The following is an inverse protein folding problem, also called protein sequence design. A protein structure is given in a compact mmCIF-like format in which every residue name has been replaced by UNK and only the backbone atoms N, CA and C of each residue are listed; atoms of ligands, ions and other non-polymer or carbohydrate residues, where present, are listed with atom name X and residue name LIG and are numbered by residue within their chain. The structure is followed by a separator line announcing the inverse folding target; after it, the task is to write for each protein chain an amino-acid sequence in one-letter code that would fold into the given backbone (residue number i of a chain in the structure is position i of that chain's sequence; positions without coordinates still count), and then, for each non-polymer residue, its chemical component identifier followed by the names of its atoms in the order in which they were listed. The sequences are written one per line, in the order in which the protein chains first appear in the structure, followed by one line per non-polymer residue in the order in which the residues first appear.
data_IF_351622516055
#
_entry.id   IF_351622516055
#
_cell.length_a   1.000
_cell.length_b   1.000
_cell.length_c   1.000
_cell.angle_alpha   90.00
_cell.angle_beta   90.00
_cell.angle_gamma   90.00
#
_symmetry.space_group_name_H-M   'P 1'
#
loop_
_entity.id
_entity.type
_entity.pdbx_description
1 polymer ?
#
# COMPACT_ATOMS: atom_id res chain seq x y z
N UNK A 1 -14.39 10.53 28.54
CA UNK A 1 -13.90 10.46 27.20
C UNK A 1 -13.06 9.39 26.92
N UNK A 2 -13.35 9.04 25.71
CA UNK A 2 -12.61 7.53 25.33
C UNK A 2 -11.26 8.07 24.15
N UNK A 3 -10.46 7.99 24.22
CA UNK A 3 -9.22 8.15 24.41
C UNK A 3 -9.37 7.28 22.55
N UNK A 4 -8.67 8.15 21.17
CA UNK A 4 -9.05 7.64 20.27
C UNK A 4 -7.49 8.14 19.07
N UNK A 5 -7.22 6.88 18.59
CA UNK A 5 -6.20 7.28 17.55
C UNK A 5 -6.76 7.86 16.21
N UNK A 6 -5.60 8.62 15.98
CA UNK A 6 -6.44 9.25 14.10
C UNK A 6 -5.13 9.31 13.48
N UNK A 7 -4.82 9.58 11.87
CA UNK A 7 -3.62 9.77 11.21
C UNK A 7 -3.45 11.48 11.04
N UNK A 8 -2.42 11.83 11.60
CA UNK A 8 -2.04 13.23 11.31
C UNK A 8 -2.34 13.76 10.07
N UNK A 9 -3.02 15.00 9.83
CA UNK A 9 -3.30 15.29 8.62
C UNK A 9 -2.32 15.67 7.96
N UNK A 10 -1.37 16.16 8.32
CA UNK A 10 0.23 16.38 7.84
C UNK A 10 0.78 15.16 7.16
N UNK A 11 0.64 13.81 8.29
CA UNK A 11 1.68 13.15 7.37
C UNK A 11 0.43 12.33 6.34
N UNK A 12 -0.86 12.60 5.94
CA UNK A 12 -1.53 11.98 5.22
C UNK A 12 -1.29 13.22 3.41
N UNK A 13 -1.02 14.43 4.12
CA UNK A 13 -0.98 15.23 3.29
C UNK A 13 0.73 14.85 2.52
N UNK A 14 1.78 15.02 3.25
CA UNK A 14 2.89 14.67 2.40
C UNK A 14 2.37 13.09 2.20
N UNK A 15 2.27 12.42 2.49
CA UNK A 15 2.04 10.89 1.41
C UNK A 15 1.18 11.26 -0.02
N UNK A 16 0.62 11.77 0.38
CA UNK A 16 -0.38 12.30 -0.85
C UNK A 16 0.30 13.14 -1.79
N UNK A 17 1.36 13.88 -1.21
CA UNK A 17 2.66 15.18 -1.92
C UNK A 17 3.77 13.64 -2.93
N UNK A 18 4.20 13.01 -1.75
CA UNK A 18 5.13 11.71 -2.90
C UNK A 18 4.18 10.93 -3.41
N UNK A 19 3.08 10.59 -3.36
CA UNK A 19 2.23 9.79 -4.67
C UNK A 19 2.60 10.37 -5.97
N UNK A 20 1.86 11.93 -5.71
CA UNK A 20 2.03 12.70 -6.42
C UNK A 20 2.68 12.91 -7.09
N UNK A 21 3.86 13.33 -6.31
CA UNK A 21 5.69 13.38 -7.41
C UNK A 21 5.64 12.29 -8.38
N UNK A 22 5.59 10.92 -7.81
CA UNK A 22 5.77 9.88 -8.45
C UNK A 22 5.05 10.02 -9.84
N UNK A 23 3.34 10.05 -9.83
CA UNK A 23 2.60 10.27 -10.64
C UNK A 23 2.45 11.75 -11.79
N UNK A 24 3.80 12.53 -11.24
CA UNK A 24 4.40 13.30 -12.05
C UNK A 24 5.42 13.44 -13.31
N UNK A 25 5.64 12.24 -13.04
CA UNK A 25 7.07 11.99 -13.94
C UNK A 25 7.00 10.11 -14.54
N UNK A 26 8.00 10.32 -14.92
CA UNK A 26 8.29 8.76 -15.35
C UNK A 26 7.08 7.99 -16.54
N UNK A 27 6.52 8.90 -17.70
CA UNK A 27 5.68 8.66 -18.75
C UNK A 27 6.24 7.55 -19.26
N UNK A 28 7.53 7.33 -19.68
CA UNK A 28 8.26 6.24 -20.01
C UNK A 28 7.91 5.06 -19.85
N UNK A 29 8.22 4.62 -18.24
CA UNK A 29 7.44 3.57 -17.57
C UNK A 29 6.28 2.98 -18.41
N UNK A 30 6.15 1.48 -17.80
CA UNK A 30 5.24 0.58 -18.52
C UNK A 30 3.98 0.66 -17.27
N UNK A 31 2.71 1.02 -17.75
CA UNK A 31 2.14 1.29 -16.84
C UNK A 31 1.43 0.70 -15.61
N UNK A 32 1.97 -0.83 -15.80
CA UNK A 32 2.00 -2.18 -15.03
C UNK A 32 3.03 -1.44 -13.98
N UNK A 33 4.15 -1.60 -14.03
CA UNK A 33 5.25 -1.50 -13.05
C UNK A 33 4.82 0.02 -12.49
N UNK A 34 4.47 1.11 -13.31
CA UNK A 34 3.77 2.16 -12.82
C UNK A 34 2.64 1.92 -10.97
N UNK A 35 1.81 1.21 -11.55
CA UNK A 35 0.76 0.66 -10.92
C UNK A 35 1.29 0.43 -9.65
N UNK A 36 2.18 -1.33 -9.74
CA UNK A 36 2.95 -1.70 -9.13
C UNK A 36 3.99 -1.06 -7.81
N UNK A 37 4.13 -0.13 -8.83
CA UNK A 37 4.98 0.42 -7.67
C UNK A 37 4.14 1.87 -6.33
N UNK A 38 2.87 2.06 -7.18
CA UNK A 38 1.98 2.75 -6.54
C UNK A 38 1.26 1.80 -5.35
N UNK A 39 0.94 0.37 -5.72
CA UNK A 39 0.05 -0.48 -4.96
C UNK A 39 1.25 -0.85 -3.75
N UNK A 40 2.65 -1.12 -3.94
CA UNK A 40 3.77 -1.48 -2.67
C UNK A 40 3.35 -0.21 -1.81
N UNK A 41 3.32 1.17 -2.30
CA UNK A 41 3.35 2.14 -1.28
C UNK A 41 1.87 2.67 -0.58
N UNK A 42 1.14 2.02 -1.17
CA UNK A 42 -0.10 2.07 -0.13
C UNK A 42 -0.56 1.20 -0.04
N UNK A 43 -0.48 -0.26 -0.07
CA UNK A 43 -0.14 -0.89 0.90
C UNK A 43 0.79 -1.21 2.60
N UNK A 44 1.63 -0.48 1.95
CA UNK A 44 2.72 -0.25 3.22
C UNK A 44 2.32 0.96 3.91
N UNK A 45 1.40 1.88 3.65
CA UNK A 45 0.68 2.94 4.53
C UNK A 45 -0.39 2.23 4.65
N UNK A 46 -1.04 1.43 4.50
CA UNK A 46 -2.33 1.08 5.00
C UNK A 46 -2.07 -0.34 6.32
N UNK A 47 -0.89 -1.01 6.12
CA UNK A 47 -0.23 -1.72 7.03
C UNK A 47 0.38 -1.23 8.31
N UNK A 48 0.84 -0.27 7.93
CA UNK A 48 1.19 0.91 8.96
C UNK A 48 -0.04 1.34 9.98
N UNK A 49 -0.90 1.75 9.55
CA UNK A 49 -1.91 2.63 9.77
C UNK A 49 -3.38 1.60 10.19
N UNK A 50 -2.54 0.36 10.40
CA UNK A 50 -3.96 -0.88 10.29
C UNK A 50 -4.61 -0.96 11.59
N UNK A 51 -4.33 -0.35 12.67
CA UNK A 51 -4.60 -0.16 13.81
C UNK A 51 -5.18 1.17 14.33
N UNK A 52 -5.32 1.96 13.81
CA UNK A 52 -5.37 3.23 14.04
C UNK A 52 -7.24 3.51 13.73
N UNK A 53 -7.72 3.90 14.49
CA UNK A 53 -9.17 4.25 14.78
C UNK A 53 -10.14 5.15 13.89
N UNK A 54 -9.55 6.26 13.92
CA UNK A 54 -10.53 6.89 12.33
C UNK A 54 -9.14 7.23 10.99
N UNK A 55 -9.30 6.17 10.41
CA UNK A 55 -8.42 6.35 9.52
C UNK A 55 -9.15 6.60 8.22
N UNK A 56 -10.78 6.28 7.91
CA UNK A 56 -11.39 6.51 6.77
C UNK A 56 -11.33 8.06 6.35
N UNK A 57 -11.27 8.93 6.99
CA UNK A 57 -10.97 9.70 6.35
C UNK A 57 -9.95 10.45 5.37
N UNK A 58 -8.82 10.20 6.17
CA UNK A 58 -7.67 9.86 5.53
C UNK A 58 -7.25 9.32 4.11
N UNK A 59 -7.90 7.97 4.45
CA UNK A 59 -7.78 7.13 3.50
C UNK A 59 -8.76 7.19 2.48
N UNK A 60 -9.80 8.25 2.57
CA UNK A 60 -10.68 8.36 1.66
C UNK A 60 -9.85 9.76 0.67
N UNK A 61 -8.90 10.37 1.42
CA UNK A 61 -8.73 12.04 1.19
C UNK A 61 -7.13 11.35 -0.23
N UNK A 62 -6.26 10.35 0.60
CA UNK A 62 -5.60 9.73 -0.61
C UNK A 62 -6.31 9.01 -1.63
N UNK A 63 -7.09 8.04 -1.41
CA UNK A 63 -7.67 7.36 -2.68
C UNK A 63 -8.36 8.00 -3.41
N UNK A 64 -8.56 9.14 -3.55
CA UNK A 64 -9.45 10.33 -4.28
C UNK A 64 -8.18 10.99 -5.15
N UNK A 65 -7.11 11.08 -4.69
CA UNK A 65 -5.96 12.17 -5.48
C UNK A 65 -5.33 11.16 -6.15
N UNK A 66 -4.63 9.83 -5.67
CA UNK A 66 -4.25 8.87 -6.62
C UNK A 66 -5.20 8.20 -7.74
N UNK A 67 -6.52 8.11 -7.19
CA UNK A 67 -7.13 7.80 -8.63
C UNK A 67 -7.36 9.01 -9.60
N UNK A 68 -7.56 10.08 -9.58
CA UNK A 68 -7.57 10.91 -10.09
C UNK A 68 -6.25 11.45 -10.97
N UNK A 69 -4.89 11.36 -10.24
CA UNK A 69 -3.66 11.65 -10.88
C UNK A 69 -3.06 10.78 -11.76
N UNK A 70 -3.59 9.34 -11.50
CA UNK A 70 -3.09 8.04 -12.40
C UNK A 70 -4.06 8.16 -13.38
N UNK A 71 -5.19 8.71 -13.55
CA UNK A 71 -6.36 8.82 -14.80
C UNK A 71 -5.31 9.92 -15.55
N UNK A 72 -5.19 10.89 -14.78
CA UNK A 72 -4.14 11.98 -15.78
C UNK A 72 -3.08 11.54 -16.42
N UNK A 73 -2.37 11.02 -15.89
CA UNK A 73 -0.93 9.96 -15.90
C UNK A 73 -1.59 9.16 -16.88
N UNK A 74 -1.87 8.32 -17.15
CA UNK A 74 -2.77 8.30 -18.18
C UNK A 74 -3.08 8.35 -19.62
N UNK A 75 -3.87 9.54 -19.08
CA UNK A 75 -4.24 10.70 -20.47
C UNK A 75 -3.25 11.56 -21.06
N UNK A 76 -2.22 11.41 -20.26
CA UNK A 76 -0.83 11.89 -20.94
C UNK A 76 0.11 11.32 -21.58
N UNK A 77 0.08 9.64 -20.73
CA UNK A 77 0.62 9.01 -21.38
C UNK A 77 0.39 8.42 -22.81
N UNK A 78 -0.96 8.18 -23.22
CA UNK A 78 -1.40 7.72 -24.09
C UNK A 78 -2.18 8.99 -24.82
N UNK A 79 -1.96 9.87 -24.78
CA UNK A 79 -2.19 11.71 -25.43
C UNK A 79 -3.64 11.20 -25.42
N UNK A 80 -4.53 10.91 -24.74
CA UNK A 80 -5.85 10.23 -25.23
C UNK A 80 -7.01 10.97 -24.03
N UNK A 81 -7.91 11.63 -24.55
CA UNK A 81 -9.01 11.77 -22.50
C UNK A 81 -9.31 11.24 -22.08
N UNK A 82 -9.45 11.28 -20.70
CA UNK A 82 -9.89 10.23 -19.28
C UNK A 82 -10.81 9.51 -19.97
N UNK A 83 -12.42 10.02 -19.97
CA UNK A 83 -13.59 9.83 -20.27
C UNK A 83 -13.63 7.76 -21.06
N UNK A 84 -12.69 7.91 -22.35
CA UNK A 84 -12.76 6.65 -22.65
C UNK A 84 -11.38 5.87 -21.81
N UNK A 85 -10.65 6.23 -21.53
CA UNK A 85 -9.57 5.21 -20.38
C UNK A 85 -10.47 4.95 -19.48
N UNK A 86 -11.91 5.47 -19.22
CA UNK A 86 -12.17 5.06 -17.81
C UNK A 86 -13.44 4.17 -17.76
N UNK A 87 -14.17 3.89 -19.61
CA UNK A 87 -14.65 3.35 -19.92
C UNK A 87 -14.17 1.91 -20.23
N UNK A 88 -12.53 2.12 -20.67
CA UNK A 88 -12.20 0.60 -20.85
C UNK A 88 -11.62 0.36 -19.53
N UNK A 89 -10.86 0.88 -18.86
CA UNK A 89 -10.20 0.17 -17.45
C UNK A 89 -10.87 0.56 -16.16
N UNK A 90 -11.66 1.08 -16.10
CA UNK A 90 -12.20 1.37 -14.62
C UNK A 90 -13.77 0.67 -14.52
N UNK A 91 -13.18 -0.57 -13.52
CA UNK A 91 -14.22 -1.71 -13.93
C UNK A 91 -14.47 -1.82 -12.13
N UNK A 92 -15.40 -3.43 -11.86
CA UNK A 92 -15.60 -3.88 -10.53
C UNK A 92 -14.51 -4.89 -10.71
N UNK A 93 -13.18 -4.78 -9.55
CA UNK A 93 -12.33 -6.00 -9.65
C UNK A 93 -12.73 -7.40 -9.50
N UNK A 94 -14.03 -7.06 -8.62
CA UNK A 94 -14.99 -8.29 -8.08
C UNK A 94 -16.25 -8.03 -7.80
N UNK A 95 -17.42 -8.92 -7.90
CA UNK A 95 -18.61 -8.00 -8.17
C UNK A 95 -19.49 -7.55 -6.91
N UNK A 96 -18.55 -7.27 -5.46
CA UNK A 96 -19.07 -7.20 -4.35
C UNK A 96 -17.92 -6.27 -4.15
N UNK A 97 -16.98 -5.25 -5.08
CA UNK A 97 -16.31 -4.82 -4.83
C UNK A 97 -16.45 -3.22 -5.90
N UNK A 98 -16.32 -2.05 -5.21
CA UNK A 98 -16.38 -0.85 -6.12
C UNK A 98 -15.37 -0.75 -7.13
N UNK A 99 -16.06 0.21 -8.31
CA UNK A 99 -15.13 -0.06 -9.60
C UNK A 99 -13.78 1.02 -9.39
N UNK A 100 -13.06 0.25 -9.74
CA UNK A 100 -11.36 1.07 -9.46
C UNK A 100 -10.74 0.96 -10.91
N UNK A 101 -9.09 1.36 -11.02
CA UNK A 101 -8.25 1.19 -12.18
C UNK A 101 -7.91 -0.49 -12.26
N UNK A 102 -8.38 -1.08 -13.60
CA UNK A 102 -7.92 -2.33 -13.53
C UNK A 102 -7.14 -2.29 -14.75
N UNK A 103 -5.91 -2.61 -15.03
CA UNK A 103 -5.11 -2.17 -15.99
C UNK A 103 -4.03 -4.05 -16.33
N UNK A 104 -4.24 -4.32 -17.51
CA UNK A 104 -3.76 -5.12 -18.16
C UNK A 104 -2.64 -4.86 -19.17
N UNK A 105 -1.61 -5.18 -18.83
CA UNK A 105 -0.34 -4.87 -20.07
C UNK A 105 1.20 -5.59 -20.00
N UNK A 106 2.03 -5.68 -20.81
CA UNK A 106 3.45 -5.83 -20.69
C UNK A 106 3.89 -4.98 -19.75
N UNK A 107 4.83 -5.54 -18.31
CA UNK A 107 5.92 -4.96 -17.94
C UNK A 107 7.09 -4.67 -18.74
N UNK A 108 7.94 -3.82 -17.85
CA UNK A 108 9.11 -2.97 -18.60
C UNK A 108 9.88 -4.54 -18.90
N UNK A 109 9.94 -5.77 -18.15
CA UNK A 109 10.65 -6.97 -18.49
C UNK A 109 9.80 -7.92 -19.16
N UNK A 110 8.87 -7.73 -20.23
CA UNK A 110 8.14 -8.40 -21.00
C UNK A 110 6.89 -9.16 -20.49
N UNK A 111 6.60 -9.21 -19.04
CA UNK A 111 5.97 -10.09 -18.61
C UNK A 111 4.42 -9.50 -18.66
N UNK A 112 3.52 -10.47 -19.27
CA UNK A 112 2.10 -10.18 -19.43
C UNK A 112 1.45 -10.04 -17.64
N UNK A 113 0.89 -9.00 -17.55
CA UNK A 113 0.42 -8.48 -16.06
C UNK A 113 -0.64 -8.22 -16.21
N UNK A 114 -2.06 -8.13 -14.97
CA UNK A 114 -2.62 -7.57 -14.78
C UNK A 114 -3.04 -6.84 -13.12
N UNK A 115 -3.22 -5.57 -13.24
CA UNK A 115 -2.93 -5.19 -12.06
C UNK A 115 -4.25 -4.06 -11.68
N UNK A 116 -4.31 -4.15 -10.50
CA UNK A 116 -5.51 -3.85 -9.77
C UNK A 116 -4.94 -2.35 -8.45
N UNK A 117 -5.33 -1.12 -9.22
CA UNK A 117 -5.26 -0.17 -8.05
C UNK A 117 -5.41 -0.31 -6.84
N UNK A 118 -4.54 -0.43 -5.89
CA UNK A 118 -5.24 -0.89 -4.43
C UNK A 118 -5.87 0.25 -3.70
N UNK A 119 -7.03 0.19 -3.23
CA UNK A 119 -7.83 0.79 -2.21
C UNK A 119 -7.60 0.64 -1.10
N UNK A 120 -7.17 2.13 -0.11
CA UNK A 120 -7.32 2.23 1.51
C UNK A 120 -8.93 1.74 1.65
N UNK A 121 -9.95 2.79 1.13
CA UNK A 121 -10.77 2.68 2.16
C UNK A 121 -11.76 1.31 1.79
N UNK A 122 -12.27 1.05 3.02
CA UNK A 122 -12.83 -0.80 3.28
C UNK A 122 -12.06 -1.38 4.17
N UNK A 123 -10.66 -1.19 4.74
CA UNK A 123 -10.21 -1.81 5.21
C UNK A 123 -10.55 -1.46 6.61
N UNK A 124 -11.04 -2.84 7.34
CA UNK A 124 -11.43 -2.51 8.79
C UNK A 124 -10.19 -2.15 9.22
N UNK A 125 -10.22 -1.30 11.20
CA UNK A 125 -9.15 -1.85 11.82
C UNK A 125 -9.07 -2.79 11.91
N UNK A 126 -8.02 -3.38 12.11
CA UNK A 126 -7.25 -4.78 12.78
C UNK A 126 -7.47 -4.68 14.34
N UNK A 127 -7.91 -5.55 15.06
CA UNK A 127 -7.32 -5.82 16.29
C UNK A 127 -5.52 -5.68 16.79
N UNK A 128 -5.10 -4.55 17.36
CA UNK A 128 -4.13 -4.73 17.97
C UNK A 128 -4.00 -5.99 18.68
N UNK A 129 -3.57 -7.36 18.71
CA UNK A 129 -3.43 -7.88 19.31
C UNK A 129 -2.28 -8.21 20.23
N UNK A 130 -2.13 -7.25 21.19
CA UNK A 130 -0.75 -7.87 22.16
C UNK A 130 -0.41 -9.67 21.82
N UNK A 131 0.42 -9.72 21.87
CA UNK A 131 0.87 -11.26 22.08
C UNK A 131 0.96 -11.55 23.54
N UNK A 132 -0.34 -11.36 24.22
CA UNK A 132 -0.63 -12.29 25.42
C UNK A 132 -0.37 -13.26 25.10
N UNK A 133 1.01 -14.19 25.33
CA UNK A 133 0.69 -15.81 25.16
C UNK A 133 -0.48 -16.19 26.38
N UNK A 134 -1.35 -17.27 25.88
CA UNK A 134 -2.45 -17.77 25.93
C UNK A 134 -2.08 -17.90 28.10
N UNK A 135 -0.77 -18.51 28.18
CA UNK A 135 -0.29 -18.93 29.55
C UNK A 135 0.81 -17.86 29.75
N UNK A 136 1.48 -18.55 31.09
CA UNK A 136 2.77 -17.94 31.48
C UNK A 136 3.85 -18.32 30.50
N UNK A 137 4.51 -16.83 30.35
CA UNK A 137 5.10 -16.72 28.72
C UNK A 137 6.46 -18.00 29.22
N UNK A 138 6.88 -18.40 30.69
CA UNK A 138 7.97 -19.05 30.69
C UNK A 138 7.96 -20.68 31.12
N UNK A 139 6.22 -21.41 30.89
CA UNK A 139 6.18 -22.28 30.89
C UNK A 139 5.31 -22.96 29.10
N UNK A 140 6.18 -22.55 28.47
CA UNK A 140 6.04 -22.95 27.21
C UNK A 140 6.13 -24.38 26.74
N UNK A 141 4.63 -25.19 26.13
CA UNK A 141 5.43 -26.73 25.67
C UNK A 141 5.41 -26.25 23.96
N UNK A 142 5.15 -25.51 22.78
CA UNK A 142 5.93 -24.99 21.78
C UNK A 142 7.31 -24.65 21.87
N UNK A 143 8.10 -25.20 20.43
CA UNK A 143 9.33 -24.68 20.18
C UNK A 143 9.53 -23.37 19.45
N UNK A 144 10.31 -22.48 20.06
CA UNK A 144 10.63 -21.14 20.20
C UNK A 144 11.59 -20.50 18.90
N UNK A 145 10.13 -20.20 17.95
CA UNK A 145 10.68 -19.32 16.46
C UNK A 145 11.11 -17.90 16.87
N UNK A 146 12.24 -17.94 17.48
CA UNK A 146 12.59 -16.02 18.05
C UNK A 146 13.81 -16.10 17.02
N UNK A 147 13.78 -15.40 15.96
CA UNK A 147 14.83 -14.57 15.45
C UNK A 147 15.45 -14.06 16.44
N UNK A 148 16.53 -14.47 17.08
CA UNK A 148 17.56 -14.03 17.45
C UNK A 148 18.24 -13.27 16.49
N UNK A 149 18.50 -11.66 17.34
CA UNK A 149 19.68 -10.99 16.57
C UNK A 149 21.08 -11.89 16.84
N UNK A 150 21.88 -12.41 16.05
CA UNK A 150 23.04 -12.85 15.88
C UNK A 150 24.14 -11.77 16.40
N UNK A 151 23.87 -10.81 17.23
CA UNK A 151 24.54 -9.95 17.31
C UNK A 151 25.65 -10.19 17.96
N UNK A 152 26.19 -11.25 18.84
CA UNK A 152 26.88 -11.44 19.48
C UNK A 152 27.77 -12.09 18.46
N UNK A 153 27.24 -13.41 17.90
CA UNK A 153 28.52 -13.64 16.86
C UNK A 153 28.83 -13.15 15.98
N UNK A 154 28.22 -12.46 15.55
CA UNK A 154 28.49 -11.30 14.15
C UNK A 154 29.63 -10.26 15.29
N UNK A 155 29.77 -9.77 16.25
CA UNK A 155 30.20 -8.98 17.30
C UNK A 155 31.92 -10.15 17.86
N UNK A 156 31.77 -11.07 18.15
CA UNK A 156 32.87 -11.99 17.44
C UNK A 156 33.68 -12.59 16.64
N UNK A 157 32.84 -12.70 15.39
CA UNK A 157 33.68 -12.87 14.22
C UNK A 157 33.81 -11.37 13.87
N UNK A 158 33.68 -9.89 14.07
CA UNK A 158 34.33 -9.04 13.70
C UNK A 158 35.76 -8.87 14.69
N UNK A 159 35.96 -9.16 15.89
CA UNK A 159 36.36 -9.05 16.80
C UNK A 159 38.08 -10.10 16.80
N UNK A 160 37.87 -11.39 15.68
CA UNK A 160 39.17 -11.78 15.00
C UNK A 160 39.37 -11.92 14.07
N UNK A 161 39.30 -10.23 13.54
CA UNK A 161 39.96 -9.70 12.23
C UNK A 161 41.06 -8.61 12.71
#
# INVERSE_FOLDING_TARGET
MRVVTTIPRDKARSFAASLTALLSGNHSESKIDMVESINRKLEGWAAFYQFVDFKAKAFSYIDRIVFWKLAHWLAHKYRSRIKPLMRQWCKAPKPSQSKTWVLFGKTNNGKLSGEILYRLVGQGKKQFRWRLPEGNPYLRSELRNTWTSRFTEVAMAFASV
#
